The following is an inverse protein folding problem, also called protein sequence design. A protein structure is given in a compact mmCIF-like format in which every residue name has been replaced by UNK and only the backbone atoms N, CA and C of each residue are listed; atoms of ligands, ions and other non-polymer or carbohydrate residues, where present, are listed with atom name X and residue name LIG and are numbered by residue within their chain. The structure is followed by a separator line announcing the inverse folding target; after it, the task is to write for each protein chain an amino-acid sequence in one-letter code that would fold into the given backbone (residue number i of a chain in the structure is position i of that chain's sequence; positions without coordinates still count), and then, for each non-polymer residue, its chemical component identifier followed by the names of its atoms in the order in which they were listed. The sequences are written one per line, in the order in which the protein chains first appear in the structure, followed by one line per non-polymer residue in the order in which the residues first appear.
data_IF_542203188801
#
_entry.id   IF_542203188801
#
_cell.length_a   1.000
_cell.length_b   1.000
_cell.length_c   1.000
_cell.angle_alpha   90.00
_cell.angle_beta   90.00
_cell.angle_gamma   90.00
#
_symmetry.space_group_name_H-M   'P 1'
#
loop_
_entity.id
_entity.type
_entity.pdbx_description
1 polymer ?
#
# COMPACT_ATOMS: atom_id res chain seq x y z
N UNK A 1 -19.55 -16.51 10.20
CA UNK A 1 -19.65 -17.63 10.97
C UNK A 1 -18.48 -18.54 10.80
N UNK A 2 -17.87 -18.84 9.87
CA UNK A 2 -16.76 -19.59 9.07
C UNK A 2 -15.29 -19.26 10.60
N UNK A 3 -14.54 -18.36 10.96
CA UNK A 3 -14.15 -17.56 11.30
C UNK A 3 -14.08 -17.68 12.85
N UNK A 4 -15.21 -17.66 12.85
CA UNK A 4 -15.83 -17.56 14.47
C UNK A 4 -15.79 -19.44 15.40
N UNK A 5 -16.72 -20.34 14.45
CA UNK A 5 -17.14 -21.34 14.54
C UNK A 5 -16.31 -22.20 14.02
N UNK A 6 -15.13 -22.25 13.49
CA UNK A 6 -14.59 -22.97 12.49
C UNK A 6 -15.01 -24.41 12.26
N UNK A 7 -16.55 -24.43 12.06
CA UNK A 7 -16.67 -25.63 11.27
C UNK A 7 -18.20 -25.22 10.04
N UNK A 8 -18.45 -25.77 9.23
CA UNK A 8 -17.64 -27.43 9.39
C UNK A 8 -16.54 -27.18 8.12
N UNK A 9 -15.12 -27.82 8.61
CA UNK A 9 -13.79 -28.30 7.61
C UNK A 9 -14.94 -28.08 6.19
N UNK A 10 -14.00 -27.60 5.33
CA UNK A 10 -14.38 -27.46 4.01
C UNK A 10 -13.92 -28.97 3.36
N UNK A 11 -13.29 -29.37 3.72
CA UNK A 11 -13.54 -31.07 2.77
C UNK A 11 -14.97 -32.00 3.13
N UNK A 12 -15.67 -31.52 4.91
CA UNK A 12 -16.87 -31.96 4.36
C UNK A 12 -18.03 -31.91 3.32
N UNK A 13 -17.85 -30.40 2.69
CA UNK A 13 -18.49 -29.79 1.78
C UNK A 13 -17.74 -30.77 0.43
N UNK A 14 -16.73 -31.45 0.43
CA UNK A 14 -16.34 -32.13 -0.53
C UNK A 14 -14.94 -31.65 -1.36
N UNK A 15 -14.41 -30.39 -0.96
CA UNK A 15 -13.45 -29.52 -1.09
C UNK A 15 -12.26 -30.53 -0.57
N UNK A 16 -11.05 -31.04 -1.54
CA UNK A 16 -9.84 -32.07 -1.13
C UNK A 16 -8.73 -30.80 -2.09
N UNK A 17 -7.75 -30.73 -1.20
CA UNK A 17 -6.35 -30.22 -1.75
C UNK A 17 -5.07 -30.80 -1.13
N UNK A 18 -4.01 -31.04 -2.02
CA UNK A 18 -2.88 -31.27 -0.87
C UNK A 18 -2.41 -30.07 -0.19
N UNK A 19 -2.43 -28.89 -0.49
CA UNK A 19 -1.54 -27.29 0.15
C UNK A 19 -3.44 -26.82 0.19
N UNK A 20 -3.32 -26.13 1.09
CA UNK A 20 -4.30 -24.87 1.09
C UNK A 20 -3.52 -23.66 0.83
N UNK A 21 -3.46 -22.62 0.23
CA UNK A 21 -2.80 -21.21 0.02
C UNK A 21 -3.85 -20.47 0.40
N UNK A 22 -3.67 -19.63 1.39
CA UNK A 22 -4.76 -18.99 2.17
C UNK A 22 -3.88 -17.64 1.93
N UNK A 23 -4.30 -16.77 0.89
CA UNK A 23 -3.69 -15.55 0.12
C UNK A 23 -3.75 -14.46 1.31
N UNK A 24 -4.12 -14.42 2.56
CA UNK A 24 -4.37 -13.85 3.32
C UNK A 24 -4.64 -14.22 4.63
N UNK A 25 -4.37 -13.51 5.89
CA UNK A 25 -4.39 -14.01 7.41
C UNK A 25 -5.34 -15.16 8.05
N UNK A 26 -6.43 -15.09 6.87
CA UNK A 26 -7.41 -16.20 7.29
C UNK A 26 -7.35 -17.40 6.74
N UNK A 27 -6.90 -18.25 7.76
CA UNK A 27 -7.50 -19.38 7.47
C UNK A 27 -8.77 -20.82 7.51
N UNK A 28 -9.94 -20.99 6.58
CA UNK A 28 -10.76 -21.80 6.32
C UNK A 28 -10.74 -22.88 7.74
N UNK A 29 -11.86 -23.09 7.98
CA UNK A 29 -11.98 -24.58 8.49
C UNK A 29 -11.57 -25.60 7.78
N UNK A 30 -10.30 -25.74 8.10
CA UNK A 30 -9.95 -27.61 7.17
C UNK A 30 -9.11 -28.38 8.21
N UNK A 31 -9.06 -29.40 7.73
CA UNK A 31 -8.48 -30.50 9.03
C UNK A 31 -7.03 -30.86 7.68
N UNK A 32 -6.87 -30.09 6.61
CA UNK A 32 -5.46 -30.04 5.95
C UNK A 32 -4.64 -29.38 7.15
N UNK A 33 -3.37 -29.97 7.17
CA UNK A 33 -2.20 -29.20 7.67
C UNK A 33 -1.20 -28.81 7.14
N UNK A 34 -1.19 -28.97 5.56
CA UNK A 34 -0.54 -28.35 4.87
C UNK A 34 -0.80 -26.99 4.09
N UNK A 35 -1.18 -26.13 5.14
CA UNK A 35 -1.10 -24.60 4.77
C UNK A 35 -0.56 -23.53 4.95
N UNK A 36 -0.32 -22.91 3.78
CA UNK A 36 0.61 -21.70 3.28
C UNK A 36 -0.11 -20.75 3.52
N UNK A 37 0.52 -19.53 4.42
CA UNK A 37 -0.45 -18.56 4.75
C UNK A 37 0.82 -17.46 4.15
N UNK A 38 -0.40 -16.46 3.83
CA UNK A 38 0.51 -15.07 3.47
C UNK A 38 -0.08 -13.87 4.18
N UNK A 39 1.10 -13.31 4.77
CA UNK A 39 0.39 -12.22 5.52
C UNK A 39 1.07 -11.43 4.88
N UNK A 40 0.73 -10.27 4.75
CA UNK A 40 1.23 -8.67 3.90
C UNK A 40 1.43 -8.00 5.06
N UNK A 41 1.21 -7.83 5.92
CA UNK A 41 1.92 -7.03 6.95
C UNK A 41 1.08 -6.97 8.41
N UNK A 42 1.60 -6.04 9.58
CA UNK A 42 1.31 -6.72 10.89
C UNK A 42 1.29 -4.90 10.90
N UNK A 43 0.82 -3.65 10.11
CA UNK A 43 0.70 -2.34 10.54
C UNK A 43 -0.09 -2.46 11.94
N UNK A 44 -1.16 -2.98 11.96
CA UNK A 44 -1.88 -2.36 12.95
C UNK A 44 -1.46 -3.03 14.72
N UNK A 45 -0.41 -3.62 14.33
CA UNK A 45 0.75 -3.88 15.68
C UNK A 45 1.30 -2.87 16.06
N UNK A 46 1.90 -2.39 14.69
CA UNK A 46 3.37 -1.52 14.72
C UNK A 46 2.65 -0.01 14.92
N UNK A 47 1.65 0.22 14.60
CA UNK A 47 0.69 1.26 14.58
C UNK A 47 -0.65 1.49 15.53
N UNK A 48 -0.77 1.14 16.74
CA UNK A 48 -2.19 0.67 17.14
C UNK A 48 -2.55 1.94 17.32
N UNK A 49 -2.40 3.25 17.41
CA UNK A 49 -2.99 4.56 17.17
C UNK A 49 -2.95 4.94 16.17
N UNK A 50 -3.24 4.23 14.74
CA UNK A 50 -3.74 4.68 13.39
C UNK A 50 -5.17 3.22 13.34
N UNK A 51 -5.50 2.71 14.36
CA UNK A 51 -6.61 1.70 14.76
C UNK A 51 -7.48 2.04 15.83
N UNK A 52 -8.43 0.93 15.86
CA UNK A 52 -8.86 0.56 17.52
C UNK A 52 -8.78 -0.13 17.78
N UNK A 53 -8.47 -0.47 19.67
CA UNK A 53 -8.11 -1.61 20.43
C UNK A 53 -8.72 -2.86 20.26
N UNK A 54 -9.82 -2.68 20.01
CA UNK A 54 -10.53 -3.90 19.76
C UNK A 54 -9.95 -4.49 18.38
N UNK A 55 -10.24 -4.04 17.50
CA UNK A 55 -9.63 -4.09 16.25
C UNK A 55 -8.28 -4.99 16.28
N UNK A 56 -6.93 -4.43 17.30
CA UNK A 56 -6.26 -4.94 17.28
C UNK A 56 -5.81 -6.04 18.14
N UNK A 57 -6.81 -6.07 18.89
CA UNK A 57 -6.90 -7.71 19.91
C UNK A 57 -7.30 -8.60 19.04
N UNK A 58 -8.61 -8.36 18.30
CA UNK A 58 -8.88 -9.69 18.03
C UNK A 58 -8.22 -9.72 16.79
N UNK A 59 -7.68 -9.12 16.13
CA UNK A 59 -7.06 -9.48 14.66
C UNK A 59 -5.51 -9.63 14.93
N UNK A 60 -4.92 -9.67 15.53
CA UNK A 60 -3.75 -9.71 16.67
C UNK A 60 -3.89 -11.37 16.51
N UNK A 61 -4.72 -11.85 17.75
CA UNK A 61 -5.10 -13.39 17.71
C UNK A 61 -5.50 -13.76 16.71
N UNK A 62 -5.98 -13.92 15.97
CA UNK A 62 -6.71 -14.08 14.71
C UNK A 62 -5.40 -15.04 13.77
N UNK A 63 -4.31 -13.56 13.32
CA UNK A 63 -3.60 -13.97 12.66
C UNK A 63 -2.32 -14.53 12.92
N UNK A 64 -2.24 -14.48 14.63
CA UNK A 64 -0.73 -14.94 15.63
C UNK A 64 -1.31 -16.75 15.66
N UNK A 65 -3.05 -16.92 15.78
CA UNK A 65 -3.38 -18.51 15.61
C UNK A 65 -2.89 -18.40 14.17
N UNK A 66 -3.64 -18.29 13.32
CA UNK A 66 -3.87 -18.85 11.80
C UNK A 66 -2.22 -18.89 11.33
N UNK A 67 -1.12 -17.94 11.61
CA UNK A 67 0.38 -18.14 11.94
C UNK A 67 0.87 -19.20 12.38
N UNK A 68 0.39 -20.03 13.77
CA UNK A 68 1.11 -20.83 14.18
C UNK A 68 0.33 -22.20 13.65
N UNK A 69 -0.73 -22.44 12.80
CA UNK A 69 -1.15 -23.13 12.97
C UNK A 69 -0.67 -23.69 11.10
N UNK A 70 0.09 -22.95 10.03
CA UNK A 70 0.23 -22.95 9.27
C UNK A 70 1.25 -24.05 8.84
N UNK A 71 1.89 -24.48 8.09
CA UNK A 71 2.79 -25.02 7.81
C UNK A 71 4.39 -24.14 6.95
N UNK A 72 4.03 -23.35 6.27
CA UNK A 72 4.23 -21.97 5.78
C UNK A 72 3.97 -21.04 6.03
N UNK A 73 4.78 -20.07 6.15
CA UNK A 73 3.79 -18.27 5.48
C UNK A 73 4.73 -17.67 5.11
N UNK A 74 4.18 -16.95 3.93
CA UNK A 74 4.77 -16.31 2.66
C UNK A 74 4.97 -14.74 3.48
N UNK A 75 5.68 -13.93 3.68
CA UNK A 75 6.16 -12.79 3.78
C UNK A 75 6.01 -12.02 2.84
N UNK A 76 5.70 -10.73 2.15
CA UNK A 76 5.61 -9.64 1.26
C UNK A 76 7.22 -9.10 1.18
N UNK A 77 7.89 -8.74 2.57
CA UNK A 77 9.42 -8.43 2.67
C UNK A 77 9.67 -9.13 3.96
N UNK A 78 11.26 -8.15 3.88
CA UNK A 78 12.17 -8.93 5.29
C UNK A 78 11.05 -8.05 6.27
N UNK A 79 10.90 -6.37 6.47
CA UNK A 79 10.49 -5.89 7.22
C UNK A 79 8.75 -6.54 8.05
N UNK A 80 7.99 -7.42 6.97
CA UNK A 80 6.85 -8.15 7.57
C UNK A 80 7.39 -9.55 7.89
N UNK A 81 8.42 -10.08 7.37
CA UNK A 81 9.08 -11.66 8.28
C UNK A 81 9.27 -11.18 9.56
N UNK A 82 10.07 -10.07 9.49
CA UNK A 82 10.89 -9.59 10.74
C UNK A 82 9.31 -9.48 12.03
N UNK A 83 8.83 -8.78 11.44
CA UNK A 83 7.61 -8.58 12.23
C UNK A 83 6.55 -9.60 12.95
N UNK A 84 6.70 -10.45 11.79
CA UNK A 84 5.74 -11.78 12.28
C UNK A 84 6.76 -12.59 13.07
N UNK A 85 7.91 -12.25 12.94
CA UNK A 85 8.83 -13.50 14.15
C UNK A 85 8.63 -12.94 15.18
N UNK A 86 8.95 -11.27 15.41
CA UNK A 86 9.32 -10.52 16.77
C UNK A 86 7.88 -10.61 17.59
N UNK A 87 6.36 -10.54 17.20
CA UNK A 87 5.15 -10.19 17.38
C UNK A 87 4.59 -11.52 17.79
N UNK A 88 4.76 -12.28 16.94
CA UNK A 88 4.16 -13.78 17.44
C UNK A 88 5.06 -15.15 17.74
N UNK A 89 6.32 -14.48 17.59
CA UNK A 89 7.64 -15.66 18.25
C UNK A 89 7.38 -16.83 17.14
N UNK A 90 7.33 -16.76 16.02
CA UNK A 90 7.24 -17.38 15.09
C UNK A 90 8.45 -18.18 14.54
N UNK A 91 9.32 -19.43 14.48
CA UNK A 91 10.05 -19.69 13.65
C UNK A 91 10.72 -19.13 12.42
N UNK A 92 11.79 -18.40 11.95
CA UNK A 92 12.15 -18.37 11.18
C UNK A 92 12.53 -18.69 9.79
N UNK A 93 12.44 -19.75 10.11
CA UNK A 93 12.72 -21.07 9.01
C UNK A 93 11.01 -21.70 8.36
N UNK A 94 10.12 -20.89 9.29
CA UNK A 94 8.48 -21.48 8.60
C UNK A 94 8.05 -19.87 7.66
N UNK A 95 8.85 -19.04 7.85
CA UNK A 95 8.77 -17.72 6.95
C UNK A 95 9.60 -17.00 5.94
N UNK A 96 8.85 -17.82 4.92
CA UNK A 96 9.71 -17.37 3.52
C UNK A 96 9.75 -16.03 2.84
N UNK A 97 9.96 -14.81 2.30
CA UNK A 97 10.20 -13.61 2.04
C UNK A 97 9.76 -13.80 0.40
N UNK A 98 9.14 -13.34 -0.47
CA UNK A 98 8.13 -13.61 -1.51
C UNK A 98 7.90 -12.13 -1.71
N UNK A 99 8.52 -11.38 -2.42
CA UNK A 99 8.70 -10.02 -2.82
C UNK A 99 7.61 -10.00 -4.09
N UNK A 100 6.33 -9.04 -4.14
CA UNK A 100 5.49 -9.09 -4.86
C UNK A 100 5.62 -8.36 -6.18
N UNK A 101 5.01 -8.45 -7.55
CA UNK A 101 5.35 -7.95 -8.44
C UNK A 101 3.89 -7.06 -9.01
N UNK A 102 4.42 -5.96 -9.19
CA UNK A 102 3.81 -4.68 -10.14
C UNK A 102 3.11 -5.43 -11.34
N UNK A 103 1.33 -5.86 -11.43
CA UNK A 103 0.98 -5.84 -12.64
C UNK A 103 1.51 -5.49 -13.57
N UNK A 104 1.64 -6.23 -14.93
CA UNK A 104 2.26 -6.04 -16.37
C UNK A 104 2.18 -4.99 -16.76
N UNK A 105 0.97 -4.09 -16.65
CA UNK A 105 0.18 -2.97 -17.18
C UNK A 105 0.88 -2.22 -17.16
N UNK A 106 1.62 -2.12 -15.48
CA UNK A 106 2.03 -0.50 -15.28
C UNK A 106 3.54 -0.94 -15.72
N UNK A 107 3.99 -0.05 -16.79
CA UNK A 107 4.82 0.18 -17.67
C UNK A 107 5.29 1.17 -18.20
N UNK A 108 6.16 1.57 -18.79
CA UNK A 108 6.68 2.96 -19.58
C UNK A 108 5.74 2.36 -20.89
N UNK A 109 4.98 3.60 -20.95
CA UNK A 109 3.99 4.04 -22.32
C UNK A 109 5.19 4.74 -23.48
N UNK A 110 4.52 3.96 -24.40
CA UNK A 110 5.17 5.16 -25.84
C UNK A 110 4.80 6.38 -26.03
N UNK A 111 4.63 7.15 -26.86
CA UNK A 111 4.13 8.34 -27.27
C UNK A 111 2.77 8.50 -27.83
N UNK A 112 2.92 7.23 -28.27
CA UNK A 112 1.23 6.63 -29.22
C UNK A 112 0.15 5.95 -28.24
N UNK A 113 0.83 5.54 -27.13
CA UNK A 113 -0.19 5.16 -26.21
C UNK A 113 -0.61 5.96 -25.50
N UNK A 114 0.38 7.24 -25.09
CA UNK A 114 -0.36 8.06 -24.04
C UNK A 114 -1.71 8.64 -24.36
N UNK A 115 -2.68 9.14 -23.91
CA UNK A 115 -3.74 9.20 -23.86
C UNK A 115 -3.85 10.69 -22.94
N UNK A 116 -4.01 12.20 -23.38
CA UNK A 116 -4.14 13.09 -22.69
C UNK A 116 -5.51 13.81 -22.44
N UNK A 117 -6.46 13.07 -22.89
CA UNK A 117 -7.72 12.74 -22.32
C UNK A 117 -8.11 11.98 -20.88
N UNK A 118 -7.15 11.25 -20.62
CA UNK A 118 -7.55 11.23 -19.09
C UNK A 118 -7.09 11.91 -18.19
N UNK A 119 -6.08 12.80 -18.70
CA UNK A 119 -5.45 14.42 -17.72
C UNK A 119 -6.79 15.00 -17.40
N UNK A 120 -7.80 15.47 -18.63
CA UNK A 120 -8.92 16.03 -19.01
C UNK A 120 -9.74 15.21 -18.06
N UNK A 121 -9.97 13.93 -18.02
CA UNK A 121 -10.82 13.51 -17.15
C UNK A 121 -10.97 13.63 -15.59
N UNK A 122 -9.48 13.90 -15.60
CA UNK A 122 -9.39 14.23 -13.69
C UNK A 122 -8.82 15.66 -13.46
N UNK A 123 -9.18 16.85 -14.97
CA UNK A 123 -8.94 17.96 -14.43
C UNK A 123 -7.23 18.36 -13.95
N UNK A 124 -6.65 17.44 -14.60
CA UNK A 124 -5.09 17.82 -14.48
C UNK A 124 -4.98 18.64 -15.94
N UNK A 125 -4.23 19.93 -16.04
CA UNK A 125 -3.90 20.67 -16.93
C UNK A 125 -3.29 21.43 -16.74
N UNK A 126 -1.66 20.58 -15.73
CA UNK A 126 -0.55 21.07 -15.76
C UNK A 126 0.47 19.90 -15.07
N UNK A 127 2.11 20.43 -14.94
CA UNK A 127 2.36 19.53 -14.42
C UNK A 127 2.28 18.99 -13.43
N UNK A 128 2.31 17.80 -12.85
CA UNK A 128 2.19 17.33 -11.28
C UNK A 128 2.98 16.55 -10.51
N UNK A 129 2.96 16.26 -9.42
CA UNK A 129 3.36 15.92 -8.57
C UNK A 129 2.03 14.56 -8.07
N UNK A 130 2.97 12.89 -8.09
CA UNK A 130 1.32 11.80 -7.74
C UNK A 130 1.85 11.18 -6.70
N UNK A 131 0.74 10.98 -6.35
CA UNK A 131 0.85 10.00 -4.62
C UNK A 131 -0.25 9.24 -5.28
N UNK A 132 -0.45 7.93 -4.87
CA UNK A 132 -1.16 6.72 -4.78
C UNK A 132 -1.41 5.98 -3.52
N UNK A 133 -2.54 6.02 -2.90
CA UNK A 133 -3.35 5.66 -1.70
C UNK A 133 -4.09 5.40 -1.19
N UNK A 134 -4.86 4.90 -0.47
CA UNK A 134 -5.83 5.17 0.27
C UNK A 134 -5.66 6.54 0.94
N UNK A 135 -6.52 7.12 1.68
CA UNK A 135 -6.74 8.79 2.17
C UNK A 135 -6.27 8.28 3.64
N UNK A 136 -5.39 7.98 4.32
CA UNK A 136 -5.28 7.19 5.60
C UNK A 136 -4.52 7.79 6.56
N UNK A 137 -4.02 7.80 7.71
CA UNK A 137 -3.05 8.46 8.61
C UNK A 137 -1.72 7.74 8.89
N UNK A 138 -2.14 6.90 7.97
CA UNK A 138 -0.70 5.78 7.58
C UNK A 138 -0.02 6.24 6.34
N UNK A 139 -0.70 6.53 5.24
CA UNK A 139 -0.52 7.80 4.27
C UNK A 139 0.49 8.58 4.78
N UNK A 140 0.41 9.31 5.23
CA UNK A 140 0.69 11.13 5.63
C UNK A 140 0.14 12.21 4.70
N UNK A 141 -0.21 11.94 4.03
CA UNK A 141 -0.86 12.66 3.13
C UNK A 141 -1.30 14.25 3.39
N UNK A 142 -1.25 14.54 4.77
CA UNK A 142 -0.97 15.83 5.55
C UNK A 142 0.26 16.65 5.42
N UNK A 143 1.26 15.83 5.78
CA UNK A 143 2.51 16.47 4.98
C UNK A 143 2.81 16.56 4.44
N UNK A 144 2.11 15.80 3.51
CA UNK A 144 2.37 16.07 1.77
C UNK A 144 1.98 17.13 1.13
N UNK A 145 0.76 17.35 2.19
CA UNK A 145 0.53 19.07 1.21
C UNK A 145 0.39 19.71 2.20
N UNK A 146 1.04 20.03 3.17
CA UNK A 146 2.38 21.01 4.01
C UNK A 146 3.89 21.43 3.05
N UNK A 147 4.25 20.17 2.95
CA UNK A 147 5.56 19.96 1.75
C UNK A 147 5.18 21.01 1.07
N UNK A 148 4.17 20.49 0.32
CA UNK A 148 3.86 21.03 -1.40
C UNK A 148 3.45 22.36 -0.90
N UNK A 149 2.54 22.94 -0.16
CA UNK A 149 2.57 24.34 -0.02
C UNK A 149 3.62 24.99 -0.34
N UNK A 150 4.89 24.81 0.76
CA UNK A 150 6.18 25.46 0.97
C UNK A 150 6.68 25.31 -0.90
N UNK A 151 6.59 24.40 -1.33
CA UNK A 151 6.94 24.08 -2.78
C UNK A 151 6.82 25.51 -3.56
N UNK A 152 5.37 25.36 -3.75
CA UNK A 152 4.41 26.06 -4.37
C UNK A 152 5.10 27.84 -4.25
N UNK A 153 5.24 27.76 -3.15
CA UNK A 153 6.15 29.32 -2.87
C UNK A 153 7.62 29.61 -3.81
N UNK A 154 7.63 28.50 -4.40
CA UNK A 154 9.14 28.77 -4.88
C UNK A 154 8.91 28.75 -6.77
N UNK A 155 9.80 29.17 -7.35
CA UNK A 155 9.43 29.36 -8.87
C UNK A 155 9.71 28.50 -9.67
N UNK A 156 9.61 27.29 -9.17
CA UNK A 156 9.38 25.74 -9.65
C UNK A 156 8.15 25.25 -9.11
N UNK A 157 8.24 25.27 -7.88
CA UNK A 157 6.81 24.47 -7.52
C UNK A 157 5.75 25.26 -8.04
N UNK A 158 5.66 26.75 -8.42
CA UNK A 158 4.67 27.35 -9.00
C UNK A 158 3.50 27.08 -9.97
N UNK A 159 4.58 26.03 -10.74
CA UNK A 159 3.57 25.93 -11.99
C UNK A 159 2.92 24.16 -11.51
N UNK A 160 3.05 23.92 -10.70
CA UNK A 160 3.23 21.82 -10.32
C UNK A 160 1.49 22.30 -9.43
N UNK A 161 0.98 21.03 -9.95
CA UNK A 161 -0.68 20.17 -9.04
C UNK A 161 0.00 19.61 -8.40
N UNK A 162 -0.82 18.61 -7.22
CA UNK A 162 -0.13 17.57 -6.34
C UNK A 162 -1.54 17.33 -6.56
N UNK A 163 -1.48 15.59 -6.75
CA UNK A 163 -2.75 14.75 -7.81
C UNK A 163 -2.16 13.71 -6.15
N UNK A 164 -3.42 13.10 -5.92
CA UNK A 164 -3.54 12.24 -5.12
C UNK A 164 -4.68 11.06 -5.11
N UNK A 165 -4.26 10.12 -5.92
CA UNK A 165 -5.17 9.17 -6.18
C UNK A 165 -5.50 8.41 -5.05
N UNK A 166 -6.68 7.92 -4.88
CA UNK A 166 -6.95 6.68 -3.80
C UNK A 166 -8.34 7.33 -3.45
N UNK A 167 -9.35 6.16 -2.44
CA UNK A 167 -10.30 6.48 -1.55
C UNK A 167 -9.81 7.11 -0.43
N UNK A 168 -11.24 7.66 0.06
CA UNK A 168 -11.19 8.18 1.44
C UNK A 168 -11.05 6.95 1.98
N UNK A 169 -10.17 6.54 2.91
CA UNK A 169 -10.09 6.06 4.15
C UNK A 169 -10.54 6.42 5.39
N UNK A 170 -9.88 5.52 6.31
CA UNK A 170 -10.88 6.19 8.17
C UNK A 170 -9.31 6.97 8.35
N UNK A 171 -10.48 7.86 9.36
CA UNK A 171 -9.35 9.04 10.23
C UNK A 171 -8.68 9.70 9.35
N UNK A 172 -9.27 10.13 8.19
CA UNK A 172 -9.06 11.27 7.16
C UNK A 172 -9.19 12.40 6.84
N UNK A 173 -10.06 13.03 7.80
CA UNK A 173 -10.07 14.51 8.47
C UNK A 173 -9.31 15.13 8.24
N UNK A 174 -7.76 14.92 9.43
CA UNK A 174 -6.95 15.99 8.90
C UNK A 174 -6.17 15.61 7.48
N UNK A 175 -6.27 15.10 6.48
CA UNK A 175 -5.53 15.15 5.39
C UNK A 175 -6.61 16.08 4.28
N UNK A 176 -7.83 16.09 4.55
CA UNK A 176 -9.01 17.16 3.80
C UNK A 176 -9.09 18.11 4.83
N UNK A 177 -8.99 18.06 5.96
CA UNK A 177 -8.45 19.67 6.57
C UNK A 177 -7.29 20.53 6.09
N UNK A 178 -6.08 20.02 6.12
CA UNK A 178 -4.53 20.53 5.16
C UNK A 178 -5.05 20.76 3.73
N UNK A 179 -5.53 20.39 3.29
CA UNK A 179 -6.36 20.67 1.75
C UNK A 179 -7.00 21.95 2.08
N UNK A 180 -8.16 21.98 2.69
CA UNK A 180 -9.37 23.07 3.11
C UNK A 180 -8.48 24.11 3.32
N UNK A 181 -7.25 24.11 4.04
CA UNK A 181 -6.87 25.29 5.25
C UNK A 181 -5.40 25.53 4.12
N UNK A 182 -5.05 25.19 2.73
CA UNK A 182 -4.22 25.28 1.97
C UNK A 182 -4.56 26.72 0.83
N UNK A 183 -3.38 27.66 1.29
CA UNK A 183 -4.06 28.62 0.16
C UNK A 183 -3.59 28.39 -1.65
N UNK A 184 -3.45 26.93 -1.51
CA UNK A 184 -3.16 26.25 -3.45
C UNK A 184 -3.88 25.41 -3.31
N UNK A 185 -5.03 25.44 -2.56
CA UNK A 185 -6.23 23.98 -2.39
C UNK A 185 -6.46 23.89 -4.16
N UNK A 186 -6.89 24.33 -4.94
CA UNK A 186 -7.26 24.27 -6.03
C UNK A 186 -5.89 23.32 -7.58
N UNK A 187 -5.23 24.07 -6.40
CA UNK A 187 -3.48 23.06 -7.05
C UNK A 187 -3.61 21.63 -6.78
N UNK A 188 -4.29 21.47 -5.53
CA UNK A 188 -4.45 19.97 -4.92
C UNK A 188 -5.80 19.13 -4.97
N UNK A 189 -5.40 18.24 -6.17
CA UNK A 189 -6.47 17.43 -6.19
C UNK A 189 -6.35 15.81 -5.94
N UNK A 190 -7.78 15.74 -5.54
CA UNK A 190 -8.47 14.20 -4.73
C UNK A 190 -9.32 13.69 -6.13
N UNK A 191 -8.67 12.84 -6.55
CA UNK A 191 -9.02 11.93 -8.10
C UNK A 191 -10.55 10.81 -7.29
N UNK A 192 -10.29 10.42 -6.05
CA UNK A 192 -11.06 9.38 -5.77
C UNK A 192 -10.28 8.11 -6.56
N UNK A 193 -10.98 6.73 -6.23
CA UNK A 193 -10.93 5.43 -7.02
C UNK A 193 -10.79 5.87 -8.53
N UNK A 194 -9.40 5.47 -8.93
CA UNK A 194 -9.07 5.43 -10.31
C UNK A 194 -8.68 3.97 -10.99
N UNK A 195 -9.50 3.84 -12.41
CA UNK A 195 -9.16 2.56 -12.77
C UNK A 195 -7.91 2.02 -13.29
N UNK A 196 -7.17 0.98 -13.29
CA UNK A 196 -5.67 0.69 -13.49
C UNK A 196 -5.47 1.37 -15.06
N UNK A 197 -6.72 1.39 -16.00
CA UNK A 197 -6.10 1.89 -17.04
C UNK A 197 -6.14 3.20 -17.05
N UNK A 198 -6.54 4.03 -16.47
CA UNK A 198 -6.26 5.53 -16.34
C UNK A 198 -5.12 5.80 -15.35
N UNK A 199 -4.50 4.92 -14.65
CA UNK A 199 -4.15 5.10 -13.22
C UNK A 199 -2.32 4.70 -13.93
N UNK A 200 -2.48 4.04 -15.01
CA UNK A 200 -0.90 3.55 -15.74
C UNK A 200 -0.55 5.16 -16.59
N UNK A 201 -1.85 5.77 -17.31
CA UNK A 201 -1.36 7.24 -17.85
C UNK A 201 -1.08 8.52 -16.47
N UNK A 202 -1.99 8.04 -15.27
CA UNK A 202 -1.50 9.01 -14.64
C UNK A 202 -0.26 8.62 -13.95
N UNK A 203 0.92 7.61 -13.80
CA UNK A 203 2.12 7.33 -13.72
C UNK A 203 2.43 7.94 -14.78
N UNK A 204 2.55 7.87 -16.15
CA UNK A 204 3.38 7.97 -17.23
C UNK A 204 3.38 9.53 -17.29
N UNK A 205 2.79 10.46 -17.17
CA UNK A 205 2.74 11.88 -17.37
C UNK A 205 2.86 12.66 -16.41
N UNK A 206 2.83 12.02 -14.90
CA UNK A 206 3.51 12.83 -14.04
C UNK A 206 5.39 13.03 -14.13
N UNK A 207 5.91 13.64 -13.24
CA UNK A 207 6.77 14.52 -13.63
C UNK A 207 7.92 13.55 -12.23
N UNK A 208 7.10 13.53 -10.93
CA UNK A 208 7.41 12.79 -9.93
C UNK A 208 6.32 12.18 -8.67
N UNK A 209 7.23 10.85 -8.08
CA UNK A 209 5.93 10.33 -7.26
C UNK A 209 6.71 10.62 -6.10
N UNK A 210 5.40 11.13 -4.93
CA UNK A 210 5.88 11.24 -3.79
C UNK A 210 5.03 10.06 -2.95
N UNK A 211 6.16 9.64 -2.01
CA UNK A 211 5.29 8.31 -0.93
C UNK A 211 5.64 8.64 0.36
N UNK A 212 5.21 9.23 1.26
CA UNK A 212 5.40 9.62 2.91
C UNK A 212 5.12 8.43 3.78
N UNK A 213 4.92 7.10 3.34
CA UNK A 213 3.99 6.46 3.62
C UNK A 213 4.91 6.60 5.48
N UNK A 214 4.39 6.09 6.44
CA UNK A 214 5.13 5.33 7.91
C UNK A 214 5.25 4.30 7.64
N UNK A 215 4.55 3.26 7.01
CA UNK A 215 5.11 1.97 6.98
C UNK A 215 3.95 1.13 5.53
N UNK A 216 4.28 0.26 4.89
CA UNK A 216 3.98 -0.75 4.05
C UNK A 216 4.42 -1.93 4.24
N UNK A 217 3.78 -2.80 4.01
CA UNK A 217 4.22 -4.44 3.82
C UNK A 217 4.43 -4.66 2.83
N UNK A 218 4.81 -4.16 1.91
CA UNK A 218 5.87 -3.76 0.73
C UNK A 218 6.02 -3.08 -0.02
N UNK A 219 4.87 -2.14 -0.72
CA UNK A 219 5.02 -0.98 -1.34
C UNK A 219 4.48 -1.19 -2.99
N UNK A 220 3.92 -1.44 -3.66
CA UNK A 220 2.93 -1.71 -4.94
C UNK A 220 3.39 -0.13 -5.32
N UNK A 221 2.51 0.82 -4.65
CA UNK A 221 2.56 2.35 -5.59
C UNK A 221 3.77 2.76 -5.95
N UNK A 222 4.92 2.31 -4.99
CA UNK A 222 6.40 2.98 -5.82
C UNK A 222 6.82 2.05 -6.66
N UNK A 223 6.88 0.45 -6.43
CA UNK A 223 6.67 -0.16 -7.36
C UNK A 223 6.32 0.02 -8.97
N UNK A 224 5.26 0.75 -8.89
CA UNK A 224 3.77 0.94 -10.27
C UNK A 224 4.68 1.93 -10.82
N UNK A 225 5.29 3.05 -10.05
CA UNK A 225 5.68 4.10 -10.46
C UNK A 225 6.88 3.69 -10.89
N UNK A 226 7.87 3.24 -10.48
CA UNK A 226 9.24 2.73 -10.78
C UNK A 226 9.14 1.71 -12.08
N UNK A 227 8.25 1.03 -12.02
CA UNK A 227 7.94 0.28 -13.75
C UNK A 227 7.65 0.96 -14.66
N UNK A 228 6.97 2.36 -14.59
CA UNK A 228 6.72 3.32 -15.47
C UNK A 228 7.58 4.36 -15.75
N UNK A 229 8.44 4.33 -15.40
CA UNK A 229 9.58 5.00 -15.06
C UNK A 229 10.03 6.69 -14.83
N UNK A 230 8.93 6.64 -13.71
CA UNK A 230 8.38 7.72 -13.16
C UNK A 230 9.61 7.74 -11.74
N UNK A 231 10.48 8.83 -11.81
CA UNK A 231 11.13 9.10 -10.94
C UNK A 231 10.30 9.04 -8.91
N UNK A 232 10.82 8.42 -7.76
CA UNK A 232 10.62 8.43 -6.55
C UNK A 232 11.34 9.00 -5.49
N UNK A 233 10.14 9.90 -4.86
CA UNK A 233 10.87 9.94 -3.76
C UNK A 233 10.06 8.76 -2.49
N UNK A 234 10.27 8.53 -1.21
CA UNK A 234 9.82 7.93 -0.25
C UNK A 234 10.41 7.85 0.82
N UNK A 235 9.81 7.57 1.77
CA UNK A 235 10.02 7.26 3.14
C UNK A 235 11.01 6.03 3.44
N UNK A 236 12.26 6.02 3.91
CA UNK A 236 13.89 5.44 4.31
C UNK A 236 12.62 4.65 5.67
N UNK A 237 11.56 3.76 5.52
CA UNK A 237 10.92 2.92 6.59
C UNK A 237 10.29 1.36 5.75
N UNK A 238 10.54 -0.02 6.50
CA UNK A 238 9.88 -0.72 6.29
C UNK A 238 9.90 -1.41 5.21
N UNK A 239 9.04 -1.78 4.08
CA UNK A 239 9.70 -2.62 2.81
C UNK A 239 9.73 -1.76 2.23
N UNK A 240 9.56 0.09 1.86
CA UNK A 240 9.75 0.89 1.08
C UNK A 240 11.32 0.88 0.89
N UNK A 241 12.22 0.39 1.68
CA UNK A 241 13.58 0.47 1.52
C UNK A 241 14.06 -0.70 0.56
N UNK A 242 13.68 -1.98 1.19
CA UNK A 242 13.38 -2.59 0.45
C UNK A 242 13.67 -2.96 -1.20
N UNK A 243 11.82 -2.23 -1.32
CA UNK A 243 11.45 -2.02 -3.32
C UNK A 243 11.61 -0.79 -3.98
N UNK A 244 12.22 0.00 -3.18
CA UNK A 244 12.83 1.68 -4.22
C UNK A 244 14.08 1.30 -4.29
N UNK A 245 14.77 0.55 -3.25
CA UNK A 245 16.40 0.26 -3.31
C UNK A 245 17.42 1.97 -3.79
N UNK A 246 17.83 1.33 -4.78
CA UNK A 246 19.00 2.60 -5.11
C UNK A 246 18.47 3.29 -6.23
N UNK A 247 17.00 2.81 -6.92
CA UNK A 247 16.09 3.28 -7.99
C UNK A 247 15.56 4.58 -7.39
N UNK A 248 15.57 4.67 -6.63
CA UNK A 248 14.65 6.37 -6.13
C UNK A 248 15.39 7.18 -4.98
N UNK A 249 14.82 8.29 -4.27
CA UNK A 249 15.30 8.67 -3.15
C UNK A 249 14.79 8.32 -2.21
N UNK A 250 15.49 8.06 -1.22
CA UNK A 250 14.99 7.64 0.36
C UNK A 250 14.97 8.43 1.17
N UNK A 251 14.17 9.24 2.08
CA UNK A 251 14.21 10.43 3.06
C UNK A 251 13.75 9.66 4.43
N UNK A 252 14.36 10.13 5.28
CA UNK A 252 14.49 9.79 6.87
C UNK A 252 12.80 10.37 6.98
N UNK A 253 11.95 9.34 8.22
CA UNK A 253 10.78 9.37 8.18
C UNK A 253 10.41 10.75 9.61
#
# INVERSE_FOLDING_TARGET
LWNRFRFPAIEFLGFKADVFHCPDYLVPPTLNRKIVLTIHDLAFIRFPEFNFDWFIKKYTGEVKKNARISKKIIADSESTRNDIVNFFGIDPLKVEVIYLAADDIFRKLSEKEKNMDVLKKYQIDKKYILSVGTIEPRKNFAALIRTFNNIKKTKIGSDYKLVIVGRTGWKSEATYKEKENSPYSDDILFTGRVADQDLIQLYNWAELFVYPSFFEGFGLPPLEAMNCGLPVIAFDTSSLKEVVGDAGILIPS
#
